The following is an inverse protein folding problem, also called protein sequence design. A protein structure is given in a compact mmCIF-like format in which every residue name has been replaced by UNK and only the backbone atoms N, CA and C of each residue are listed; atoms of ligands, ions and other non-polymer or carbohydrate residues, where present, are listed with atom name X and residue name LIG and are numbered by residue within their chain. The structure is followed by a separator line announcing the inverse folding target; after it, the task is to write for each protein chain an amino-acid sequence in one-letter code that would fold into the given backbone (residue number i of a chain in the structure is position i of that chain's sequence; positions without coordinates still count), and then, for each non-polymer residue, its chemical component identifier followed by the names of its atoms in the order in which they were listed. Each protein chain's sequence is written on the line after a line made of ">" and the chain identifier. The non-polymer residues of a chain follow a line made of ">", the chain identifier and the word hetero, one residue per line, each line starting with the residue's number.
data_IF_989069555619
#
_entry.id   IF_989069555619
#
_cell.length_a   1.000
_cell.length_b   1.000
_cell.length_c   1.000
_cell.angle_alpha   90.00
_cell.angle_beta   90.00
_cell.angle_gamma   90.00
#
_symmetry.space_group_name_H-M   'P 1'
#
loop_
_entity.id
_entity.type
_entity.pdbx_description
1 polymer ?
#
# COMPACT_ATOMS: atom_id res chain seq x y z
N UNK A 1 19.45 -1.11 -17.31
CA UNK A 1 18.61 -0.31 -16.99
C UNK A 1 17.60 0.04 -16.76
N UNK A 2 16.93 -1.10 -17.27
CA UNK A 2 14.99 -1.09 -15.99
C UNK A 2 15.65 -1.46 -14.53
N UNK A 3 16.36 -2.48 -13.86
CA UNK A 3 16.37 -2.44 -13.17
C UNK A 3 16.41 -1.13 -12.21
N UNK A 4 17.62 -0.17 -12.88
CA UNK A 4 18.19 0.86 -12.08
C UNK A 4 16.79 2.26 -12.26
N UNK A 5 15.83 1.96 -12.97
CA UNK A 5 14.70 2.97 -13.07
C UNK A 5 14.07 2.19 -11.83
N UNK A 6 13.79 1.10 -11.84
CA UNK A 6 12.91 0.28 -10.59
C UNK A 6 13.48 0.91 -9.23
N UNK A 7 14.90 0.64 -9.28
CA UNK A 7 16.06 0.90 -8.15
C UNK A 7 15.10 2.38 -7.42
N UNK A 8 15.11 3.79 -8.11
CA UNK A 8 15.03 5.01 -7.94
C UNK A 8 13.25 5.43 -7.77
N UNK A 9 12.67 4.55 -8.78
CA UNK A 9 11.24 4.62 -8.74
C UNK A 9 10.85 4.40 -6.82
N UNK A 10 11.65 3.03 -6.86
CA UNK A 10 11.18 2.35 -5.52
C UNK A 10 11.38 3.23 -4.47
N UNK A 11 12.67 3.42 -4.33
CA UNK A 11 13.37 4.78 -2.76
C UNK A 11 12.58 5.84 -2.96
N UNK A 12 12.25 6.26 -4.37
CA UNK A 12 11.22 7.68 -4.14
C UNK A 12 10.06 7.22 -3.02
N UNK A 13 9.25 6.12 -4.08
CA UNK A 13 7.86 5.80 -3.51
C UNK A 13 7.86 5.17 -2.39
N UNK A 14 8.51 4.62 -1.73
CA UNK A 14 8.76 4.14 -0.40
C UNK A 14 8.72 5.24 0.31
N UNK A 15 10.21 5.92 0.46
CA UNK A 15 10.08 7.42 1.37
C UNK A 15 9.25 7.37 1.48
N UNK A 16 8.22 8.06 0.42
CA UNK A 16 6.88 9.31 0.66
C UNK A 16 6.11 8.16 1.26
N UNK A 17 5.63 6.94 0.60
CA UNK A 17 4.57 5.73 1.57
C UNK A 17 4.95 5.63 3.07
N UNK A 18 6.61 5.89 3.71
CA UNK A 18 6.43 5.63 4.74
C UNK A 18 6.03 6.79 5.89
N UNK A 19 6.78 7.88 5.24
CA UNK A 19 6.38 9.13 5.50
C UNK A 19 4.84 9.34 5.72
N UNK A 20 3.88 8.93 4.76
CA UNK A 20 2.31 9.72 4.46
C UNK A 20 1.78 8.29 5.28
N UNK A 21 2.42 6.89 5.30
CA UNK A 21 1.40 5.09 5.92
C UNK A 21 0.65 5.00 4.86
N UNK A 22 0.88 5.55 3.40
CA UNK A 22 0.47 4.82 2.88
C UNK A 22 0.91 4.01 2.22
N UNK A 23 2.19 3.19 2.10
CA UNK A 23 2.53 2.13 1.30
C UNK A 23 2.92 2.97 0.39
N UNK A 24 4.07 2.50 -0.58
CA UNK A 24 5.08 2.81 -1.62
C UNK A 24 4.62 2.25 -2.89
N UNK A 25 3.21 1.27 -2.33
CA UNK A 25 2.68 1.19 -3.39
C UNK A 25 1.81 1.53 -4.43
N UNK A 26 1.44 1.83 -3.97
CA UNK A 26 0.29 3.51 -4.47
C UNK A 26 0.91 4.35 -5.48
N UNK A 27 2.06 4.66 -5.46
CA UNK A 27 3.30 4.93 -6.30
C UNK A 27 3.45 3.83 -7.32
N UNK A 28 4.43 3.12 -7.20
CA UNK A 28 5.38 2.39 -7.27
C UNK A 28 4.31 1.27 -8.52
N UNK A 29 3.33 0.68 -8.29
CA UNK A 29 2.73 0.09 -9.47
C UNK A 29 2.08 0.78 -10.77
N UNK A 30 1.20 2.19 -10.21
CA UNK A 30 1.35 3.00 -11.42
C UNK A 30 1.96 3.60 -12.42
N UNK A 31 3.19 3.72 -11.80
CA UNK A 31 4.32 4.30 -12.39
C UNK A 31 5.33 3.09 -12.76
N UNK A 32 5.27 1.93 -12.58
CA UNK A 32 5.24 0.74 -13.05
C UNK A 32 4.58 0.19 -14.69
N UNK A 33 3.16 0.27 -14.34
CA UNK A 33 1.98 0.00 -14.92
C UNK A 33 2.47 0.92 -16.64
N UNK A 34 3.35 2.47 -16.20
CA UNK A 34 3.21 3.39 -17.35
C UNK A 34 4.79 2.96 -17.61
N UNK A 35 5.46 2.23 -17.65
CA UNK A 35 6.54 1.77 -18.20
C UNK A 35 6.28 0.80 -19.26
N UNK A 36 5.25 -0.05 -19.14
CA UNK A 36 4.42 -1.23 -19.76
C UNK A 36 5.51 -2.02 -20.19
N UNK A 37 6.65 -2.63 -19.40
CA UNK A 37 7.67 -3.45 -19.38
C UNK A 37 7.29 -4.84 -18.87
N UNK A 38 6.64 -4.85 -17.89
CA UNK A 38 6.36 -6.21 -17.02
C UNK A 38 4.48 -6.47 -16.92
N UNK A 39 4.43 -7.54 -17.17
CA UNK A 39 3.18 -7.52 -16.52
C UNK A 39 2.28 -7.11 -15.43
N UNK A 40 0.78 -6.62 -15.58
CA UNK A 40 0.44 -6.52 -14.45
C UNK A 40 0.67 -7.55 -13.55
N UNK A 41 0.73 -8.72 -13.11
CA UNK A 41 1.06 -9.52 -12.46
C UNK A 41 2.09 -9.56 -11.92
N UNK A 42 3.45 -9.34 -12.63
CA UNK A 42 4.65 -9.31 -12.04
C UNK A 42 4.68 -7.71 -11.38
N UNK A 43 4.30 -6.90 -12.19
CA UNK A 43 3.98 -5.41 -11.67
C UNK A 43 3.45 -5.74 -10.02
N UNK A 44 2.39 -6.22 -9.68
CA UNK A 44 1.72 -6.63 -8.46
C UNK A 44 2.93 -7.26 -7.61
N UNK A 45 3.74 -8.09 -8.19
CA UNK A 45 4.28 -8.77 -7.29
C UNK A 45 5.11 -8.17 -6.75
N UNK A 46 5.81 -7.30 -7.53
CA UNK A 46 7.14 -6.76 -7.39
C UNK A 46 7.02 -5.10 -6.85
N UNK A 47 5.33 -4.62 -6.72
CA UNK A 47 5.63 -3.58 -5.70
C UNK A 47 4.62 -4.08 -4.43
N UNK A 48 4.55 -5.51 -3.93
CA UNK A 48 4.37 -6.38 -3.38
C UNK A 48 5.47 -6.40 -2.01
N UNK A 49 5.89 -7.07 -2.95
CA UNK A 49 7.63 -7.37 -1.91
C UNK A 49 8.67 -6.35 -1.80
N UNK A 50 8.13 -5.06 -2.86
CA UNK A 50 8.93 -3.90 -2.31
C UNK A 50 8.22 -3.10 -0.88
N UNK A 51 6.94 -2.72 -0.93
CA UNK A 51 6.10 -2.71 -0.14
C UNK A 51 5.90 -3.61 1.75
N UNK A 52 6.21 -4.32 1.26
CA UNK A 52 6.46 -5.64 2.20
C UNK A 52 7.96 -5.44 3.04
N UNK A 53 9.15 -5.27 2.21
CA UNK A 53 10.50 -4.78 2.41
C UNK A 53 10.22 -3.43 3.22
N UNK A 54 9.60 -2.50 2.94
CA UNK A 54 9.81 -0.88 3.40
C UNK A 54 9.16 -0.97 4.84
N UNK A 55 8.00 -1.88 4.54
CA UNK A 55 6.85 -2.00 5.93
C UNK A 55 7.69 -2.56 7.25
N UNK A 56 8.24 -3.93 6.84
CA UNK A 56 9.78 -4.33 7.70
C UNK A 56 10.30 -3.21 8.28
N UNK A 57 10.83 -2.61 7.28
CA UNK A 57 12.34 -1.51 7.81
C UNK A 57 11.42 -0.25 8.46
N UNK A 58 10.62 0.31 8.21
CA UNK A 58 9.31 0.99 8.62
C UNK A 58 8.99 1.17 9.82
N UNK A 59 8.51 -0.10 10.41
CA UNK A 59 7.78 -0.56 11.65
C UNK A 59 8.57 -0.49 12.49
N UNK A 60 9.97 -1.42 12.46
CA UNK A 60 11.31 -1.01 12.70
C UNK A 60 11.41 0.07 13.57
N UNK A 61 12.37 1.10 12.30
CA UNK A 61 12.19 2.17 12.65
C UNK A 61 11.78 3.04 14.05
N UNK A 62 10.17 3.25 13.47
CA UNK A 62 9.21 4.06 13.73
C UNK A 62 8.70 3.35 15.48
N UNK A 63 8.77 2.18 15.56
CA UNK A 63 9.08 1.55 16.81
C UNK A 63 10.38 2.22 18.12
N UNK A 64 11.51 2.52 17.02
CA UNK A 64 12.32 2.92 17.68
C UNK A 64 12.23 4.37 17.74
N UNK A 65 11.56 5.07 17.45
CA UNK A 65 11.58 6.41 17.42
C UNK A 65 10.23 6.56 18.81
N UNK A 66 9.90 5.89 19.66
CA UNK A 66 9.14 5.80 20.83
C UNK A 66 7.63 5.85 20.90
N UNK A 67 6.86 5.73 19.55
CA UNK A 67 5.79 5.96 19.47
C UNK A 67 4.99 5.04 20.11
N UNK A 68 3.66 5.29 20.53
CA UNK A 68 3.42 3.90 21.50
C UNK A 68 2.24 3.85 20.70
N UNK A 69 2.46 2.00 20.84
CA UNK A 69 1.98 1.36 19.64
C UNK A 69 0.56 0.72 20.88
N UNK A 70 -0.78 1.09 20.94
CA UNK A 70 -1.63 0.33 21.41
C UNK A 70 -1.66 -1.36 20.38
N UNK A 71 -0.81 -2.22 21.44
CA UNK A 71 -0.63 -3.30 20.45
C UNK A 71 -2.26 -3.83 20.48
N UNK A 72 -3.15 -4.30 21.22
CA UNK A 72 -4.75 -5.24 20.97
C UNK A 72 -5.08 -4.58 19.38
N UNK A 73 -5.17 -2.90 19.48
CA UNK A 73 -5.74 -2.31 18.12
C UNK A 73 -4.97 -2.86 17.01
N UNK A 74 -3.44 -2.96 16.99
CA UNK A 74 -2.35 -3.06 15.76
C UNK A 74 -2.89 -4.80 15.74
N UNK A 75 -2.90 -5.90 16.78
CA UNK A 75 -3.18 -7.20 16.33
C UNK A 75 -4.70 -7.77 15.71
N UNK A 76 -5.91 -6.87 16.48
CA UNK A 76 -6.99 -6.98 15.82
C UNK A 76 -7.07 -6.47 14.50
N UNK A 77 -6.79 -5.29 13.92
CA UNK A 77 -6.55 -4.68 12.47
C UNK A 77 -6.18 -5.55 11.53
N UNK A 78 -4.50 -6.35 12.13
CA UNK A 78 -4.13 -7.19 11.87
C UNK A 78 -4.27 -8.53 11.16
N UNK A 79 -4.92 -9.17 11.87
CA UNK A 79 -5.59 -9.98 11.90
C UNK A 79 -6.87 -10.18 10.84
N UNK A 80 -7.38 -9.07 10.94
CA UNK A 80 -8.34 -8.95 9.79
C UNK A 80 -7.41 -8.50 8.30
N UNK A 81 -6.23 -8.04 8.33
CA UNK A 81 -5.95 -8.05 7.16
C UNK A 81 -4.71 -9.25 7.22
N UNK A 82 -4.51 -9.98 7.53
CA UNK A 82 -4.20 -11.53 7.05
C UNK A 82 -5.48 -11.43 6.04
N UNK A 83 -6.54 -12.11 6.66
CA UNK A 83 -7.83 -12.75 5.90
C UNK A 83 -8.10 -11.78 4.91
N UNK A 84 -7.81 -10.62 4.96
CA UNK A 84 -8.31 -9.45 4.22
C UNK A 84 -6.71 -10.20 2.40
N UNK A 85 -5.97 -9.98 2.79
CA UNK A 85 -5.12 -10.15 2.53
C UNK A 85 -5.05 -11.78 1.62
N UNK A 86 -5.71 -12.19 2.00
CA UNK A 86 -5.52 -14.22 1.68
C UNK A 86 -6.78 -13.64 0.52
N UNK A 87 -8.13 -13.09 0.94
CA UNK A 87 -9.15 -13.12 -0.16
C UNK A 87 -8.72 -12.12 -1.17
N UNK A 88 -8.06 -10.99 -1.03
CA UNK A 88 -8.26 -10.04 -2.09
C UNK A 88 -6.97 -10.82 -2.91
N UNK A 89 -6.10 -11.95 -2.56
CA UNK A 89 -5.34 -12.25 -3.57
C UNK A 89 -5.91 -13.55 -4.56
N UNK A 90 -7.02 -14.22 -3.97
CA UNK A 90 -7.58 -15.24 -4.75
C UNK A 90 -8.62 -14.03 -5.23
N UNK A 91 -9.06 -12.78 -5.23
CA UNK A 91 -10.32 -12.59 -6.03
C UNK A 91 -9.02 -12.15 -7.85
N UNK A 92 -8.06 -11.33 -7.20
CA UNK A 92 -6.90 -10.81 -8.04
C UNK A 92 -6.48 -12.05 -8.81
N UNK A 93 -6.30 -13.22 -8.50
CA UNK A 93 -5.89 -14.42 -9.49
C UNK A 93 -6.86 -14.73 -9.57
N UNK A 94 -8.55 -14.80 -9.69
CA UNK A 94 -9.29 -15.12 -10.04
C UNK A 94 -9.55 -14.23 -11.14
N UNK A 95 -9.62 -12.99 -11.64
CA UNK A 95 -9.87 -12.08 -12.40
C UNK A 95 -9.19 -11.97 -13.22
N UNK A 96 -7.48 -12.12 -13.09
CA UNK A 96 -6.90 -12.45 -14.64
C UNK A 96 -6.53 -13.87 -14.89
N UNK A 97 -7.24 -14.66 -14.04
CA UNK A 97 -7.73 -15.91 -14.80
C UNK A 97 -8.19 -15.88 -16.11
N UNK A 98 -9.62 -15.39 -15.46
CA UNK A 98 -10.65 -14.73 -16.53
C UNK A 98 -10.29 -13.73 -18.07
N UNK A 99 -9.69 -13.18 -17.30
CA UNK A 99 -8.89 -11.94 -18.21
C UNK A 99 -7.19 -11.83 -18.32
N UNK A 100 -6.90 -12.99 -19.43
CA UNK A 100 -5.49 -13.11 -19.27
C UNK A 100 -4.68 -11.82 -19.73
N UNK A 101 -5.56 -11.10 -21.04
CA UNK A 101 -4.57 -10.12 -21.70
C UNK A 101 -4.25 -8.75 -20.53
N UNK A 102 -4.85 -8.97 -19.24
CA UNK A 102 -4.55 -8.58 -18.15
C UNK A 102 -5.11 -7.06 -17.89
N UNK A 103 -5.16 -6.50 -19.20
CA UNK A 103 -6.13 -4.92 -19.50
C UNK A 103 -7.27 -4.17 -18.64
N UNK A 104 -7.93 -5.61 -18.46
CA UNK A 104 -9.50 -5.59 -17.44
C UNK A 104 -8.84 -5.45 -16.51
N UNK A 105 -8.20 -6.55 -15.91
CA UNK A 105 -7.60 -6.58 -14.14
C UNK A 105 -7.34 -5.21 -14.05
N UNK A 106 -6.11 -4.65 -14.96
CA UNK A 106 -5.50 -3.52 -14.91
C UNK A 106 -6.92 -1.87 -14.41
N UNK A 107 -8.29 -1.60 -15.49
CA UNK A 107 -8.92 -1.69 -15.33
C UNK A 107 -9.79 -1.21 -14.47
N UNK A 108 -9.67 -2.60 -13.44
CA UNK A 108 -10.22 -2.72 -12.11
C UNK A 108 -9.56 -2.27 -11.12
N UNK A 109 -8.19 -2.19 -11.30
CA UNK A 109 -7.43 -1.90 -10.38
C UNK A 109 -7.20 -0.06 -10.18
N UNK A 110 -7.53 0.56 -11.01
CA UNK A 110 -7.33 1.73 -11.56
C UNK A 110 -8.87 2.22 -10.99
N UNK A 111 -9.85 1.71 -11.23
CA UNK A 111 -11.26 2.08 -10.91
C UNK A 111 -10.77 2.25 -9.34
N UNK A 112 -10.82 0.91 -8.93
CA UNK A 112 -10.64 0.60 -7.47
C UNK A 112 -10.04 1.79 -6.46
N UNK A 113 -8.34 1.49 -6.99
CA UNK A 113 -7.65 2.95 -6.73
C UNK A 113 -8.17 4.20 -6.47
N UNK A 114 -8.54 5.09 -8.14
CA UNK A 114 -9.29 6.48 -8.13
C UNK A 114 -10.79 6.05 -7.10
N UNK A 115 -11.36 5.16 -7.04
CA UNK A 115 -12.15 5.36 -5.48
C UNK A 115 -11.56 5.52 -4.49
N UNK A 116 -10.72 4.67 -3.98
CA UNK A 116 -10.04 5.02 -2.69
C UNK A 116 -8.97 5.95 -2.29
N UNK A 117 -8.78 6.90 -3.39
CA UNK A 117 -7.93 7.89 -3.40
C UNK A 117 -8.72 9.24 -3.08
N UNK A 118 -9.56 8.80 -4.19
CA UNK A 118 -10.60 10.35 -4.01
C UNK A 118 -11.44 10.52 -2.56
N UNK A 119 -12.09 8.94 -2.00
CA UNK A 119 -12.42 9.10 -0.35
C UNK A 119 -11.20 9.59 0.68
N UNK A 120 -10.59 9.15 -0.01
CA UNK A 120 -8.95 9.55 0.96
C UNK A 120 -8.77 10.84 1.25
N UNK A 121 -8.91 11.48 -0.20
CA UNK A 121 -9.01 12.86 0.15
C UNK A 121 -9.74 13.60 0.11
N UNK A 122 -10.96 13.61 -0.18
CA UNK A 122 -12.51 14.07 0.81
C UNK A 122 -12.56 13.77 2.30
N UNK A 123 -11.69 13.40 3.03
CA UNK A 123 -11.53 12.70 4.14
C UNK A 123 -10.79 13.86 4.54
N UNK A 124 -9.55 13.81 4.23
CA UNK A 124 -8.33 14.56 4.50
C UNK A 124 -8.76 16.27 4.54
N UNK A 125 -9.70 16.73 3.83
CA UNK A 125 -9.94 17.84 3.80
C UNK A 125 -10.99 18.18 5.16
N UNK A 126 -11.73 17.31 5.58
CA UNK A 126 -12.46 17.67 7.05
C UNK A 126 -14.02 17.79 6.55
N UNK A 127 -14.20 17.10 5.80
CA UNK A 127 -15.41 16.80 4.94
C UNK A 127 -16.64 16.11 6.01
N UNK A 128 -15.77 15.26 6.57
CA UNK A 128 -16.63 13.92 7.54
C UNK A 128 -16.20 14.29 9.23
N UNK A 129 -16.93 14.28 9.71
CA UNK A 129 -16.81 13.78 11.22
C UNK A 129 -16.07 12.81 11.57
N UNK A 130 -15.44 12.75 12.83
CA UNK A 130 -14.55 11.46 13.06
C UNK A 130 -15.74 10.52 13.89
N UNK A 131 -15.57 8.70 13.69
CA UNK A 131 -15.96 8.29 14.45
C UNK A 131 -15.15 7.97 16.22
N UNK A 132 -15.68 7.79 17.03
CA UNK A 132 -14.50 7.20 18.43
C UNK A 132 -15.21 5.42 18.61
N UNK A 133 -15.64 4.42 17.25
CA UNK A 133 -15.86 3.10 17.38
C UNK A 133 -14.62 2.65 18.54
N UNK A 134 -14.80 1.56 19.88
CA UNK A 134 -13.83 1.03 19.87
C UNK A 134 -14.05 -0.46 20.20
N UNK A 135 -15.24 -1.09 18.95
CA UNK A 135 -15.87 -2.49 18.89
C UNK A 135 -14.48 -3.46 18.37
N UNK A 136 -13.94 -4.58 18.73
CA UNK A 136 -13.03 -5.43 18.49
C UNK A 136 -13.47 -5.65 16.98
N UNK A 137 -14.79 -5.83 16.55
CA UNK A 137 -15.41 -6.62 15.36
C UNK A 137 -15.43 -5.22 13.95
N UNK A 138 -15.41 -4.21 14.31
CA UNK A 138 -14.77 -2.97 13.61
C UNK A 138 -13.45 -2.94 13.47
N UNK A 139 -12.53 -3.39 14.05
CA UNK A 139 -11.44 -3.33 13.93
C UNK A 139 -11.02 -4.37 13.39
N UNK A 140 -11.54 -5.24 13.56
CA UNK A 140 -11.04 -6.73 12.81
C UNK A 140 -11.83 -6.50 11.32
N UNK A 141 -12.93 -5.73 11.04
CA UNK A 141 -13.91 -5.65 9.86
C UNK A 141 -13.18 -5.04 9.08
N UNK A 142 -12.59 -3.52 9.61
CA UNK A 142 -11.75 -2.52 9.11
C UNK A 142 -10.30 -2.93 8.94
N UNK A 143 -9.70 -3.83 9.24
CA UNK A 143 -8.45 -4.79 8.93
C UNK A 143 -8.71 -6.07 7.30
N UNK A 144 -9.86 -6.30 7.93
CA UNK A 144 -10.36 -7.45 6.53
C UNK A 144 -10.21 -6.51 5.31
N UNK A 145 -11.17 -5.45 5.26
CA UNK A 145 -11.34 -4.37 4.59
C UNK A 145 -9.78 -3.53 3.43
N UNK A 146 -9.64 -3.00 4.53
CA UNK A 146 -8.13 -3.29 4.19
C UNK A 146 -7.33 -3.82 3.98
N UNK A 147 -7.08 -5.01 4.18
CA UNK A 147 -5.99 -6.46 3.62
C UNK A 147 -6.37 -6.91 2.27
N UNK A 148 -7.87 -6.48 1.84
CA UNK A 148 -8.36 -7.05 0.93
C UNK A 148 -8.40 -6.18 -0.37
N UNK A 149 -8.57 -4.74 -0.43
CA UNK A 149 -7.87 -3.80 -1.02
C UNK A 149 -6.48 -3.81 -1.24
N UNK A 150 -5.37 -3.89 0.02
CA UNK A 150 -4.26 -3.81 -0.37
C UNK A 150 -3.79 -4.54 -1.10
N UNK A 151 -4.23 -5.72 -1.39
CA UNK A 151 -3.86 -7.15 -2.20
C UNK A 151 -4.37 -7.05 -3.42
N UNK A 152 -5.96 -6.73 -3.78
CA UNK A 152 -6.42 -6.80 -4.98
C UNK A 152 -5.87 -5.80 -5.76
N UNK A 153 -5.70 -4.49 -5.19
CA UNK A 153 -5.24 -3.67 -5.84
C UNK A 153 -3.50 -3.82 -6.19
N UNK A 154 -2.84 -4.40 -5.39
CA UNK A 154 -1.17 -4.63 -5.61
C UNK A 154 -0.45 -3.54 -5.04
N UNK A 155 -1.09 -2.49 -4.47
CA UNK A 155 -0.38 -1.35 -4.05
C UNK A 155 -0.06 -1.30 -2.49
N UNK A 156 -0.79 -2.83 -1.80
CA UNK A 156 -0.20 -2.05 -0.26
C UNK A 156 -1.30 -1.04 0.59
N UNK A 157 -2.60 -1.13 0.51
CA UNK A 157 -3.64 -0.58 1.61
C UNK A 157 -3.62 0.82 1.47
N UNK A 158 -2.71 1.57 0.54
CA UNK A 158 -2.87 3.62 0.44
C UNK A 158 -3.10 4.03 0.98
N UNK A 159 -3.62 5.35 0.66
CA UNK A 159 -4.10 6.43 1.68
C UNK A 159 -5.71 5.40 2.56
N UNK A 160 -6.06 4.67 1.95
CA UNK A 160 -7.45 4.15 2.56
C UNK A 160 -7.32 3.98 3.79
N UNK A 161 -5.71 3.46 4.08
CA UNK A 161 -6.03 2.47 5.52
C UNK A 161 -5.74 3.94 6.51
N UNK A 162 -5.11 4.91 6.12
CA UNK A 162 -5.22 5.73 7.01
C UNK A 162 -5.97 6.90 7.48
N UNK A 163 -7.25 6.82 5.76
CA UNK A 163 -8.12 7.88 6.19
C UNK A 163 -9.15 6.46 6.76
N UNK A 164 -9.22 5.60 7.12
CA UNK A 164 -10.43 4.53 7.35
C UNK A 164 -9.80 4.58 8.69
N UNK A 165 -8.69 4.42 9.35
CA UNK A 165 -8.43 4.30 10.39
C UNK A 165 -8.74 5.61 11.18
N UNK A 166 -8.23 6.98 11.11
CA UNK A 166 -8.34 7.92 11.61
C UNK A 166 -10.19 8.45 11.67
N UNK A 167 -11.10 7.98 10.44
CA UNK A 167 -12.05 8.33 10.44
C UNK A 167 -12.61 7.47 11.48
N UNK A 168 -12.60 5.97 11.48
CA UNK A 168 -13.61 5.29 12.46
C UNK A 168 -13.19 5.29 14.03
N UNK A 169 -11.74 5.47 13.97
CA UNK A 169 -11.40 5.24 15.62
C UNK A 169 -11.03 6.22 15.86
N UNK A 170 -10.69 7.89 15.56
CA UNK A 170 -10.77 9.00 15.68
C UNK A 170 -9.10 9.18 16.32
N UNK A 171 -8.12 8.26 15.52
CA UNK A 171 -6.37 8.40 15.40
C UNK A 171 -5.84 9.24 14.89
N UNK A 172 -5.03 9.97 15.75
CA UNK A 172 -4.14 11.31 14.87
C UNK A 172 -3.51 10.32 13.74
N UNK A 173 -2.98 11.67 12.68
CA UNK A 173 -2.66 10.65 11.31
C UNK A 173 -0.86 10.30 11.94
N UNK A 174 -0.39 10.36 12.68
CA UNK A 174 1.26 9.66 13.11
C UNK A 174 0.79 8.13 13.37
N UNK A 175 -0.19 8.44 14.17
CA UNK A 175 -0.65 7.02 14.86
C UNK A 175 -1.24 6.14 13.61
N UNK A 176 -2.12 6.65 13.31
CA UNK A 176 -2.39 6.16 11.83
C UNK A 176 -1.52 5.54 10.69
N UNK A 177 -0.65 6.42 10.31
CA UNK A 177 0.33 5.52 9.59
C UNK A 177 1.55 4.35 10.01
N UNK A 178 1.34 4.61 11.39
CA UNK A 178 1.67 2.83 11.88
C UNK A 178 1.02 1.99 11.41
N UNK A 179 -0.33 1.98 12.49
CA UNK A 179 -1.19 1.31 12.20
C UNK A 179 -1.42 0.46 10.75
N UNK A 180 -1.62 1.42 9.89
CA UNK A 180 -1.53 1.48 8.22
C UNK A 180 -0.36 0.58 8.19
N UNK A 181 0.74 0.59 8.21
CA UNK A 181 2.41 0.17 7.43
C UNK A 181 2.66 -0.93 8.71
N UNK A 182 1.61 -0.96 9.68
CA UNK A 182 1.49 -2.85 10.22
C UNK A 182 0.14 -3.28 9.45
N UNK A 183 -0.80 -2.98 9.20
CA UNK A 183 -2.09 -3.65 8.15
C UNK A 183 -1.45 -4.04 6.92
N UNK A 184 -0.57 -3.28 6.64
CA UNK A 184 0.00 -3.45 5.25
C UNK A 184 1.13 -4.44 5.22
N UNK A 185 2.30 -4.20 6.51
CA UNK A 185 2.75 -5.53 6.43
C UNK A 185 2.41 -6.78 6.47
N UNK A 186 1.35 -7.48 6.92
CA UNK A 186 0.41 -8.38 7.56
C UNK A 186 -0.25 -8.77 6.12
N UNK A 187 -1.00 -7.71 5.52
CA UNK A 187 -2.06 -7.97 4.38
C UNK A 187 -0.43 -8.85 2.97
N UNK A 188 0.34 -7.52 3.01
CA UNK A 188 1.81 -8.00 1.67
C UNK A 188 2.26 -9.38 2.21
N UNK A 189 2.94 -9.70 3.06
CA UNK A 189 3.09 -10.51 4.07
C UNK A 189 2.36 -11.92 3.55
N UNK A 190 1.19 -12.40 3.58
CA UNK A 190 0.26 -13.00 2.84
C UNK A 190 -0.34 -12.89 1.50
N UNK A 191 -0.08 -12.12 0.88
CA UNK A 191 -0.27 -11.59 -0.56
C UNK A 191 1.17 -12.49 -1.25
N UNK A 192 2.53 -12.27 -0.58
CA UNK A 192 3.68 -12.34 -0.75
C UNK A 192 3.95 -14.38 -1.14
N UNK A 193 3.47 -14.69 0.30
CA UNK A 193 3.46 -16.40 0.72
C UNK A 193 2.63 -17.23 -0.15
N UNK A 194 1.44 -16.68 -0.27
CA UNK A 194 0.36 -17.01 -0.89
C UNK A 194 1.06 -17.34 -2.99
N UNK A 195 1.30 -16.44 -3.18
CA UNK A 195 2.44 -15.88 -4.65
C UNK A 195 3.14 -17.36 -4.57
N UNK A 196 3.92 -17.34 -3.94
CA UNK A 196 5.28 -17.95 -3.24
C UNK A 196 4.43 -19.36 -3.64
N UNK A 197 3.57 -19.92 -2.78
CA UNK A 197 3.39 -21.56 -2.46
C UNK A 197 2.47 -21.48 -3.76
N UNK A 198 1.41 -21.08 -4.28
CA UNK A 198 0.47 -20.70 -5.21
C UNK A 198 0.33 -20.83 -6.80
N UNK A 199 1.35 -20.16 -7.03
CA UNK A 199 1.80 -19.12 -8.47
C UNK A 199 3.27 -19.98 -9.12
N UNK A 200 3.42 -20.60 -9.75
CA UNK A 200 4.83 -20.56 -11.19
C UNK A 200 5.55 -19.53 -11.01
N UNK A 201 6.79 -19.64 -10.04
CA UNK A 201 7.41 -18.21 -10.32
C UNK A 201 7.97 -18.21 -11.61
N UNK A 202 7.99 -18.68 -12.47
CA UNK A 202 8.97 -18.80 -13.89
C UNK A 202 8.10 -17.35 -14.30
N UNK A 203 6.85 -16.97 -14.10
CA UNK A 203 5.86 -15.71 -14.15
C UNK A 203 6.70 -14.14 -14.03
N UNK A 204 7.63 -14.64 -12.99
CA UNK A 204 8.23 -13.12 -12.88
C UNK A 204 9.68 -13.26 -12.82
N UNK A 205 10.43 -12.54 -13.17
CA UNK A 205 12.12 -12.19 -13.30
C UNK A 205 12.27 -11.96 -12.26
N UNK A 206 12.95 -12.89 -11.46
CA UNK A 206 13.30 -12.68 -10.02
C UNK A 206 14.70 -11.66 -10.36
N UNK A 207 15.50 -11.68 -11.33
CA UNK A 207 16.45 -10.68 -11.16
C UNK A 207 16.34 -9.34 -10.47
N UNK A 208 14.99 -8.85 -10.63
CA UNK A 208 14.48 -7.41 -10.64
C UNK A 208 14.68 -7.45 -8.93
N UNK A 209 14.37 -8.65 -8.65
CA UNK A 209 14.26 -8.29 -6.69
C UNK A 209 15.91 -8.06 -6.28
N UNK A 210 16.73 -8.14 -7.24
CA UNK A 210 18.19 -7.71 -6.57
C UNK A 210 18.26 -5.95 -6.67
N UNK A 211 17.34 -5.44 -6.95
CA UNK A 211 17.15 -3.78 -7.32
C UNK A 211 15.82 -3.30 -6.47
N UNK A 212 14.99 -4.25 -6.57
CA UNK A 212 13.47 -3.66 -5.52
C UNK A 212 14.08 -3.84 -4.16
N UNK A 213 14.04 -4.88 -3.25
CA UNK A 213 14.81 -4.96 -1.86
C UNK A 213 15.82 -3.96 -1.41
N UNK A 214 17.09 -3.78 -2.30
CA UNK A 214 18.18 -3.22 -1.36
C UNK A 214 17.07 -1.52 -1.60
N UNK A 215 16.55 -1.13 -2.53
CA UNK A 215 15.33 0.19 -2.60
C UNK A 215 14.52 0.14 -1.47
N UNK A 216 13.73 -0.62 -1.57
CA UNK A 216 12.81 -0.71 -0.53
C UNK A 216 13.60 -0.77 1.14
N UNK A 217 14.19 -1.12 0.88
CA UNK A 217 15.02 -0.73 2.52
C UNK A 217 15.72 0.33 2.86
N UNK A 218 16.41 0.84 1.62
CA UNK A 218 16.74 2.35 1.79
C UNK A 218 15.57 3.32 1.53
N UNK A 219 14.14 2.93 1.08
CA UNK A 219 13.27 3.98 0.92
C UNK A 219 12.54 3.76 2.26
N UNK A 220 12.50 2.78 2.59
CA UNK A 220 11.64 2.53 4.13
C UNK A 220 12.63 3.54 5.10
N UNK A 221 13.99 3.28 5.53
CA UNK A 221 15.09 3.87 6.26
C UNK A 221 14.54 4.99 6.11
N UNK A 222 14.82 5.81 4.62
CA UNK A 222 14.91 7.13 4.48
C UNK A 222 13.65 7.91 5.11
N UNK A 223 12.02 7.30 4.56
CA UNK A 223 10.70 7.93 4.91
C UNK A 223 10.25 7.75 6.57
N UNK A 224 10.84 6.55 6.76
CA UNK A 224 10.54 6.78 8.60
C UNK A 224 11.73 7.42 9.49
N UNK A 225 12.48 7.74 9.03
CA UNK A 225 13.59 8.97 9.48
C UNK A 225 13.03 10.04 9.73
N UNK A 226 12.39 10.21 8.21
CA UNK A 226 12.23 11.80 8.16
C UNK A 226 10.51 11.72 8.51
N UNK A 227 9.99 10.64 9.08
CA UNK A 227 8.76 11.13 9.40
C UNK A 227 8.38 11.04 10.60
N UNK A 228 9.86 10.65 11.33
CA UNK A 228 10.18 11.21 12.92
C UNK A 228 9.81 12.27 13.29
N UNK A 229 10.68 13.58 12.04
CA UNK A 229 11.26 14.47 12.34
C UNK A 229 10.22 15.63 12.08
N UNK A 230 8.98 15.09 11.47
CA UNK A 230 8.31 16.01 10.66
C UNK A 230 6.85 16.29 11.72
N UNK A 231 6.04 17.27 11.40
CA UNK A 231 5.08 17.37 11.85
C UNK A 231 3.96 16.82 11.84
N UNK A 232 2.87 15.95 12.29
CA UNK A 232 1.08 15.99 11.77
C UNK A 232 0.74 16.61 10.71
N UNK A 233 1.11 18.04 10.92
CA UNK A 233 0.19 19.01 9.67
C UNK A 233 1.38 18.53 8.16
N UNK A 234 2.47 18.09 8.85
CA UNK A 234 3.74 17.95 7.49
C UNK A 234 3.34 16.85 6.73
N UNK A 235 3.16 15.94 7.77
CA UNK A 235 2.56 14.45 6.87
C UNK A 235 1.42 14.60 6.55
N UNK A 236 0.53 15.38 7.13
CA UNK A 236 -1.06 15.36 6.36
C UNK A 236 -0.97 16.15 4.79
N UNK A 237 -0.03 17.27 4.73
CA UNK A 237 0.50 17.72 3.37
C UNK A 237 0.98 16.87 2.14
N UNK A 238 1.93 16.23 3.06
CA UNK A 238 2.48 15.15 2.18
C UNK A 238 1.70 14.30 1.41
N UNK A 239 0.73 13.26 2.30
CA UNK A 239 -0.30 12.78 2.22
C UNK A 239 -1.07 13.34 1.03
N UNK A 240 -2.04 14.43 0.89
CA UNK A 240 -2.71 14.92 0.48
C UNK A 240 -1.79 15.65 -0.81
N UNK A 241 -0.80 15.84 -1.35
CA UNK A 241 0.08 15.58 -2.46
C UNK A 241 -0.11 14.85 -3.26
N UNK A 242 0.17 13.58 -2.32
CA UNK A 242 0.67 12.24 -3.19
C UNK A 242 -0.21 11.97 -3.20
N UNK A 243 -1.74 11.84 -2.54
CA UNK A 243 -2.94 11.62 -3.19
C UNK A 243 -2.92 12.28 -4.78
N UNK A 244 -2.95 13.34 -4.72
CA UNK A 244 -3.22 13.97 -6.14
C UNK A 244 -2.49 13.69 -6.81
N UNK A 245 -0.98 13.65 -6.82
CA UNK A 245 -0.20 13.19 -7.89
C UNK A 245 -0.77 11.48 -8.34
N UNK A 246 -1.19 11.02 -7.61
CA UNK A 246 -1.25 9.75 -7.93
C UNK A 246 -2.30 9.66 -8.94
N UNK A 247 -3.42 10.23 -8.46
CA UNK A 247 -4.49 10.11 -9.19
C UNK A 247 -4.49 10.89 -10.91
N UNK A 248 -3.95 11.59 -10.59
CA UNK A 248 -3.24 12.28 -12.44
C UNK A 248 -2.65 10.90 -13.01
N UNK A 249 -1.37 10.38 -12.04
CA UNK A 249 -0.86 9.13 -12.98
C UNK A 249 -1.67 8.18 -13.07
N UNK A 250 -3.04 7.72 -11.89
CA UNK A 250 -4.44 6.75 -12.51
C UNK A 250 -4.68 7.23 -13.79
N UNK A 251 -5.13 8.93 -13.80
CA UNK A 251 -6.41 8.64 -15.12
C UNK A 251 -5.76 8.33 -16.03
N UNK A 252 -4.31 9.21 -16.51
CA UNK A 252 -3.71 9.32 -17.41
C UNK A 252 -3.31 7.43 -17.62
N UNK A 253 -2.80 6.66 -17.11
CA UNK A 253 -3.22 4.94 -16.85
C UNK A 253 -4.17 4.59 -17.72
N UNK A 254 -5.40 5.19 -17.22
CA UNK A 254 -6.66 4.78 -17.61
C UNK A 254 -6.92 5.29 -18.92
N UNK A 255 -6.74 6.07 -19.23
CA UNK A 255 -6.92 6.61 -20.69
C UNK A 255 -5.83 5.96 -21.78
N UNK A 256 -4.83 5.53 -21.74
CA UNK A 256 -4.30 4.26 -22.47
C UNK A 256 -4.03 2.99 -22.28
N UNK A 257 -5.05 2.65 -21.59
CA UNK A 257 -5.90 1.43 -21.31
C UNK A 257 -7.36 1.28 -22.14
N UNK A 258 -7.74 2.35 -22.22
CA UNK A 258 -8.84 2.55 -23.40
C UNK A 258 -8.57 2.81 -25.22
#
# INVERSE_FOLDING_TARGET
>A
MIGSIYFIVIVFANTIGAISGMGGGVLIKPIFDLLHVHSVAAISFYSSVAVLTMSVVSTSNQLQNGIQIKWPFAIQVSLGAVVGGLLGNIVFEKILALFPAGREVQLVQIVLTVITLVFSYLYSKGMWQNFNYQSPVLTLGSGLLLGFLASLLGIGGGPINVALLMLLFNIPIKQATIYSIITIFFSQLTKVITIFVTVDMSRYDMNMLYYIIPAAILGGFLGSFVSGKVTDERVNQVYQWVIILVLIINIYNGWQVF
#
